data_IF_245444776636
#
_entry.id   IF_245444776636
#
_cell.length_a   1.000
_cell.length_b   1.000
_cell.length_c   1.000
_cell.angle_alpha   90.00
_cell.angle_beta   90.00
_cell.angle_gamma   90.00
#
_symmetry.space_group_name_H-M   'P 1'
#
loop_
_entity.id
_entity.type
_entity.pdbx_description
1 polymer ?
#
# COMPACT_ATOMS: atom_id res chain seq x y z
N UNK A 1 -4.80 34.03 13.28
CA UNK A 1 -3.77 33.74 12.67
C UNK A 1 -4.09 32.19 11.83
N UNK A 2 -4.13 32.34 10.66
CA UNK A 2 -4.47 31.02 9.90
C UNK A 2 -3.04 30.25 10.03
N UNK A 3 -3.15 29.23 10.69
CA UNK A 3 -2.43 28.06 10.88
C UNK A 3 -2.36 26.93 10.11
N UNK A 4 -1.52 26.98 8.90
CA UNK A 4 -1.58 26.01 7.71
C UNK A 4 -0.34 24.75 8.22
N UNK A 5 -1.04 23.70 7.81
CA UNK A 5 -0.61 21.97 8.41
C UNK A 5 -0.18 21.07 7.31
N UNK A 6 0.90 20.19 6.62
CA UNK A 6 0.85 19.76 5.83
C UNK A 6 1.11 17.85 6.84
N UNK A 7 -0.09 17.18 5.76
CA UNK A 7 0.36 16.19 6.65
C UNK A 7 1.64 15.47 6.31
N UNK A 8 2.07 14.59 7.50
CA UNK A 8 3.45 14.00 7.28
C UNK A 8 3.23 12.68 6.74
N UNK A 9 2.13 12.38 5.87
CA UNK A 9 2.49 10.97 4.86
C UNK A 9 2.35 11.75 3.73
N UNK A 10 2.49 13.21 3.56
CA UNK A 10 1.83 13.81 1.83
C UNK A 10 3.56 13.41 1.18
N UNK A 11 2.88 13.00 -0.46
CA UNK A 11 3.50 12.94 -1.06
C UNK A 11 4.05 11.43 -1.61
N UNK A 12 5.34 11.33 -2.23
CA UNK A 12 5.70 10.13 -2.63
C UNK A 12 5.68 8.57 -1.87
N UNK A 13 5.02 8.04 -2.13
CA UNK A 13 5.19 6.24 -1.44
C UNK A 13 6.73 5.99 -1.91
N UNK A 14 7.11 4.65 -1.21
CA UNK A 14 7.61 3.53 -1.54
C UNK A 14 7.64 3.50 -3.25
N UNK A 15 6.48 2.84 -3.29
CA UNK A 15 6.17 2.44 -4.97
C UNK A 15 6.62 2.86 -5.81
N UNK A 16 6.18 4.13 -5.67
CA UNK A 16 5.99 5.35 -6.80
C UNK A 16 7.37 6.25 -6.78
N UNK A 17 8.31 6.24 -6.12
CA UNK A 17 9.77 6.51 -5.71
C UNK A 17 10.72 5.18 -6.49
N UNK A 18 10.43 4.05 -5.64
CA UNK A 18 11.14 3.43 -7.14
C UNK A 18 10.79 2.91 -8.18
N UNK A 19 9.45 3.43 -8.94
CA UNK A 19 9.03 3.16 -10.26
C UNK A 19 9.94 4.40 -11.21
N UNK A 20 9.86 5.28 -10.54
CA UNK A 20 10.70 6.63 -10.73
C UNK A 20 11.91 6.44 -11.20
N UNK A 21 12.75 5.81 -10.08
CA UNK A 21 14.33 5.71 -10.18
C UNK A 21 14.43 5.11 -10.92
N UNK A 22 13.66 4.15 -11.20
CA UNK A 22 13.97 2.68 -12.11
C UNK A 22 13.87 3.34 -13.43
N UNK A 23 12.98 4.38 -13.98
CA UNK A 23 13.31 4.67 -14.96
C UNK A 23 14.17 5.52 -15.25
N UNK A 24 14.30 6.54 -14.54
CA UNK A 24 15.55 7.71 -14.92
C UNK A 24 17.06 7.12 -14.61
N UNK A 25 17.01 5.89 -13.43
CA UNK A 25 18.27 5.37 -14.09
C UNK A 25 18.34 4.65 -15.32
N UNK A 26 17.66 4.22 -15.98
CA UNK A 26 17.73 3.21 -17.33
C UNK A 26 18.06 4.57 -18.45
N UNK A 27 16.75 5.68 -18.35
CA UNK A 27 17.41 6.84 -19.26
C UNK A 27 18.98 7.04 -18.81
N UNK A 28 19.20 7.55 -17.94
CA UNK A 28 20.65 7.81 -17.65
C UNK A 28 21.87 6.93 -18.51
N UNK A 29 21.21 5.85 -18.81
CA UNK A 29 22.53 4.68 -19.96
C UNK A 29 22.30 4.42 -21.00
N UNK A 30 21.87 5.75 -21.54
CA UNK A 30 21.61 6.48 -23.54
C UNK A 30 20.36 4.90 -23.40
N UNK A 31 19.74 4.28 -23.33
CA UNK A 31 18.65 3.56 -23.59
C UNK A 31 18.08 4.00 -23.89
N UNK A 32 16.76 3.26 -25.01
CA UNK A 32 15.83 3.61 -25.77
C UNK A 32 14.37 2.89 -24.39
N UNK A 33 13.76 4.06 -24.25
CA UNK A 33 12.61 3.56 -23.04
C UNK A 33 11.61 3.55 -23.19
N UNK A 34 10.48 2.55 -22.73
CA UNK A 34 9.02 2.87 -23.42
C UNK A 34 8.53 2.15 -22.41
N UNK A 35 7.56 3.33 -21.36
CA UNK A 35 7.14 2.85 -20.43
C UNK A 35 5.30 2.41 -21.20
N UNK A 36 5.09 1.23 -20.07
CA UNK A 36 3.48 0.72 -20.77
C UNK A 36 2.53 1.33 -19.88
N UNK A 37 2.18 2.59 -20.32
CA UNK A 37 0.96 3.60 -19.48
C UNK A 37 2.04 4.84 -18.99
N UNK A 38 1.60 5.41 -18.50
CA UNK A 38 2.41 6.40 -17.38
C UNK A 38 2.56 5.99 -16.08
N UNK A 39 4.08 6.07 -15.72
CA UNK A 39 4.90 5.34 -15.06
C UNK A 39 4.25 5.54 -13.99
N UNK A 40 3.45 7.00 -13.59
CA UNK A 40 2.74 7.27 -12.57
C UNK A 40 1.51 7.98 -12.30
N UNK A 41 0.66 8.17 -12.10
CA UNK A 41 -0.43 9.26 -12.15
C UNK A 41 0.30 10.87 -12.00
N UNK A 42 1.04 11.26 -12.35
CA UNK A 42 1.81 12.85 -12.59
C UNK A 42 1.72 13.06 -13.48
N UNK A 43 1.39 13.98 -14.26
CA UNK A 43 1.95 14.90 -15.55
C UNK A 43 3.11 15.27 -15.83
N UNK A 44 3.81 16.12 -14.78
CA UNK A 44 4.85 16.96 -14.98
C UNK A 44 6.17 15.89 -14.72
N UNK A 45 5.73 14.80 -14.08
CA UNK A 45 6.91 13.74 -14.16
C UNK A 45 7.13 12.90 -15.35
N UNK A 46 5.48 12.85 -15.70
CA UNK A 46 6.00 11.65 -17.05
C UNK A 46 6.58 12.77 -18.41
N UNK A 47 6.05 14.31 -18.46
CA UNK A 47 6.18 15.12 -18.83
C UNK A 47 7.94 15.57 -18.98
N UNK A 48 8.82 15.24 -17.80
CA UNK A 48 10.13 14.97 -17.37
C UNK A 48 10.59 13.96 -18.31
N UNK A 49 10.21 13.27 -17.36
CA UNK A 49 10.75 11.50 -18.70
C UNK A 49 11.19 11.73 -20.29
N UNK A 50 9.27 12.00 -20.50
CA UNK A 50 9.40 12.13 -22.32
C UNK A 50 10.65 13.18 -22.73
N UNK A 51 11.01 14.55 -22.52
CA UNK A 51 12.05 15.35 -22.82
C UNK A 51 13.32 14.39 -22.67
N UNK A 52 13.66 13.85 -21.31
CA UNK A 52 14.56 12.86 -21.67
C UNK A 52 14.52 11.84 -22.41
N UNK A 53 13.77 11.53 -23.30
CA UNK A 53 13.70 10.15 -24.78
C UNK A 53 12.98 9.11 -23.92
N UNK A 54 12.13 9.27 -22.91
CA UNK A 54 10.94 7.70 -22.68
C UNK A 54 10.16 8.09 -23.74
N UNK A 55 9.35 7.02 -24.40
CA UNK A 55 8.29 6.81 -24.62
C UNK A 55 6.84 6.68 -23.67
N UNK A 56 5.84 6.70 -24.10
CA UNK A 56 4.61 6.29 -23.57
C UNK A 56 4.20 5.34 -24.75
N UNK A 57 3.34 4.43 -24.11
CA UNK A 57 2.91 3.36 -25.04
C UNK A 57 1.62 2.72 -24.13
N UNK A 58 0.72 2.44 -25.11
CA UNK A 58 -0.56 2.04 -24.60
C UNK A 58 -0.72 0.31 -24.95
N UNK A 59 0.11 -0.40 -25.69
CA UNK A 59 0.17 -1.78 -26.13
C UNK A 59 1.44 -1.50 -26.01
N UNK A 60 1.28 -3.22 -25.79
CA UNK A 60 3.10 -4.21 -26.10
C UNK A 60 2.99 -3.85 -27.22
N UNK A 61 2.54 -4.09 -28.58
CA UNK A 61 2.24 -3.69 -29.99
C UNK A 61 3.09 -3.06 -30.34
N UNK A 62 2.82 -1.44 -29.99
CA UNK A 62 3.72 -0.36 -30.43
C UNK A 62 5.46 -0.46 -29.81
N UNK A 63 6.03 -1.50 -29.62
CA UNK A 63 7.17 -1.69 -29.20
C UNK A 63 8.20 -1.81 -30.04
N UNK A 64 9.03 -0.84 -30.21
CA UNK A 64 10.17 -1.20 -31.29
C UNK A 64 11.33 -2.01 -31.13
N UNK A 65 11.67 -2.64 -32.07
CA UNK A 65 12.79 -3.58 -31.57
C UNK A 65 14.21 -2.74 -30.84
N UNK A 66 14.63 -3.19 -30.00
CA UNK A 66 15.88 -2.85 -28.96
C UNK A 66 15.49 -1.39 -28.00
N UNK A 67 14.35 -1.41 -27.84
CA UNK A 67 13.88 -0.67 -26.67
C UNK A 67 13.56 -1.61 -25.81
N UNK A 68 13.77 -1.06 -24.10
CA UNK A 68 13.86 -1.53 -22.80
C UNK A 68 12.18 -1.11 -22.68
N UNK A 69 11.21 -1.75 -22.32
CA UNK A 69 10.22 -1.45 -22.11
C UNK A 69 10.00 -1.71 -20.62
N UNK A 70 9.46 -0.72 -19.96
CA UNK A 70 9.44 -0.62 -18.41
C UNK A 70 7.28 -0.86 -17.81
N UNK A 71 7.48 -1.74 -17.25
CA UNK A 71 5.93 -2.43 -16.42
C UNK A 71 5.78 -1.47 -15.47
N UNK A 72 4.64 -0.44 -15.66
CA UNK A 72 4.35 0.39 -14.26
C UNK A 72 4.09 0.33 -13.11
N UNK A 73 3.90 1.21 -11.69
CA UNK A 73 3.89 1.11 -10.36
C UNK A 73 2.43 -0.49 -10.49
N UNK A 74 1.16 0.26 -11.05
CA UNK A 74 0.32 -0.54 -10.96
C UNK A 74 0.09 -2.18 -11.41
N UNK A 75 1.30 -2.59 -11.90
CA UNK A 75 1.26 -4.10 -12.71
C UNK A 75 0.67 -4.37 -13.77
N UNK A 76 0.80 -5.30 -14.10
CA UNK A 76 -0.39 -5.91 -15.55
C UNK A 76 -0.30 -7.29 -15.24
N UNK A 77 -1.31 -7.95 -16.50
CA UNK A 77 -1.72 -9.36 -16.34
C UNK A 77 -0.55 -10.21 -16.88
N UNK A 78 -1.03 -11.05 -16.57
CA UNK A 78 0.01 -11.73 -17.02
C UNK A 78 0.13 -12.02 -18.67
N UNK A 79 -1.04 -11.68 -19.18
CA UNK A 79 -0.35 -11.86 -21.19
C UNK A 79 0.10 -11.00 -21.43
N UNK A 80 0.19 -9.96 -20.50
CA UNK A 80 1.02 -8.84 -21.33
C UNK A 80 2.98 -9.10 -20.88
N UNK A 81 3.13 -9.81 -20.06
CA UNK A 81 4.77 -10.52 -19.88
C UNK A 81 4.74 -11.48 -20.94
N UNK A 82 4.29 -12.62 -21.23
CA UNK A 82 4.18 -13.37 -22.25
C UNK A 82 4.48 -12.76 -22.90
N UNK A 83 3.41 -11.51 -24.37
CA UNK A 83 3.67 -10.52 -24.93
C UNK A 83 5.08 -10.28 -24.72
N UNK A 84 5.41 -9.49 -24.17
CA UNK A 84 6.91 -8.79 -24.04
C UNK A 84 8.12 -9.71 -24.38
N UNK A 85 7.95 -11.15 -24.06
CA UNK A 85 8.51 -11.79 -23.70
C UNK A 85 9.05 -12.67 -25.33
N UNK A 86 7.78 -12.55 -26.02
CA UNK A 86 7.68 -12.96 -27.65
C UNK A 86 8.39 -12.22 -28.44
N UNK A 87 8.19 -10.74 -27.97
CA UNK A 87 8.76 -9.83 -28.49
C UNK A 87 10.35 -9.42 -28.24
N UNK A 88 10.54 -10.60 -27.50
CA UNK A 88 12.62 -10.31 -27.43
C UNK A 88 12.63 -8.99 -26.66
N UNK A 89 11.99 -8.01 -26.39
CA UNK A 89 12.48 -6.58 -25.91
C UNK A 89 12.63 -7.02 -24.13
N UNK A 90 14.06 -6.18 -24.21
CA UNK A 90 14.46 -5.82 -22.67
C UNK A 90 12.86 -5.50 -21.51
N UNK A 91 13.43 -6.30 -20.33
CA UNK A 91 11.86 -5.64 -19.86
C UNK A 91 12.78 -5.31 -18.43
N UNK A 92 11.87 -4.55 -17.87
CA UNK A 92 11.76 -3.92 -16.09
C UNK A 92 10.87 -3.75 -15.59
N UNK A 93 10.56 -4.84 -15.00
CA UNK A 93 9.02 -4.35 -14.12
C UNK A 93 9.20 -3.67 -12.56
N UNK A 94 8.70 -2.35 -12.79
CA UNK A 94 8.46 -1.50 -11.92
C UNK A 94 7.31 -1.81 -10.94
N UNK A 95 6.36 -2.34 -11.25
CA UNK A 95 5.12 -3.01 -10.56
C UNK A 95 5.70 -3.19 -9.17
N UNK A 96 5.04 -2.22 -8.62
CA UNK A 96 4.72 -1.51 -7.12
C UNK A 96 5.01 -3.50 -6.21
N UNK A 97 5.70 -3.80 -5.32
CA UNK A 97 5.47 -4.73 -4.56
C UNK A 97 4.08 -5.20 -3.64
N UNK A 98 3.25 -4.13 -3.50
CA UNK A 98 2.34 -4.79 -2.87
C UNK A 98 1.33 -5.00 -3.58
N UNK A 99 1.05 -4.45 -4.84
CA UNK A 99 0.73 -5.17 -5.86
C UNK A 99 1.17 -6.78 -6.87
N UNK A 100 2.16 -6.78 -7.01
CA UNK A 100 2.81 -8.17 -7.00
C UNK A 100 2.64 -8.93 -5.73
N UNK A 101 2.33 -8.97 -4.62
CA UNK A 101 1.64 -9.78 -4.26
C UNK A 101 0.40 -10.23 -3.93
N UNK A 102 -0.46 -9.21 -4.11
CA UNK A 102 -1.89 -9.68 -4.81
C UNK A 102 -1.44 -10.37 -5.59
N UNK A 103 -0.70 -9.85 -7.09
CA UNK A 103 -0.72 -11.06 -8.26
C UNK A 103 -0.59 -12.16 -7.66
N UNK A 104 0.28 -12.75 -6.88
CA UNK A 104 0.41 -13.98 -6.50
C UNK A 104 -0.63 -14.76 -5.29
N UNK A 105 -1.29 -13.98 -4.45
CA UNK A 105 -2.17 -14.20 -3.51
C UNK A 105 -3.59 -14.68 -4.52
N UNK A 106 -3.45 -13.87 -5.41
CA UNK A 106 -4.86 -14.15 -6.82
C UNK A 106 -4.40 -15.09 -7.67
N UNK A 107 -3.55 -15.38 -7.81
CA UNK A 107 -2.90 -16.40 -8.50
C UNK A 107 -3.15 -18.07 -7.72
N UNK A 108 -2.45 -17.87 -6.41
CA UNK A 108 -2.38 -19.27 -5.71
C UNK A 108 -4.03 -19.67 -5.30
N UNK A 109 -4.63 -18.43 -4.91
CA UNK A 109 -6.26 -18.74 -4.71
C UNK A 109 -7.07 -19.44 -5.63
N UNK A 110 -6.82 -18.67 -7.02
CA UNK A 110 -7.80 -19.59 -7.56
C UNK A 110 -7.51 -20.60 -8.24
N UNK A 111 -6.11 -20.92 -7.73
CA UNK A 111 -5.66 -22.33 -8.25
C UNK A 111 -5.99 -23.15 -7.54
N UNK A 112 -6.32 -22.66 -6.00
CA UNK A 112 -6.77 -23.62 -5.11
C UNK A 112 -8.39 -23.55 -5.24
N UNK A 113 -8.73 -23.42 -6.26
CA UNK A 113 -10.10 -22.98 -6.46
C UNK A 113 -11.29 -22.40 -5.59
N UNK A 114 -10.53 -21.65 -4.91
CA UNK A 114 -10.98 -20.49 -4.28
C UNK A 114 -11.99 -19.45 -5.57
N UNK A 115 -12.97 -18.75 -5.35
CA UNK A 115 -13.32 -17.80 -6.21
C UNK A 115 -13.08 -16.56 -5.62
N UNK A 116 -12.53 -15.43 -6.48
CA UNK A 116 -11.99 -14.27 -5.42
C UNK A 116 -12.61 -13.01 -5.86
N UNK A 117 -13.05 -12.36 -5.05
CA UNK A 117 -13.74 -11.30 -4.74
C UNK A 117 -12.41 -10.02 -4.40
N UNK A 118 -12.41 -8.97 -5.73
CA UNK A 118 -11.63 -8.55 -5.54
C UNK A 118 -12.47 -6.59 -5.59
N UNK A 119 -12.22 -6.21 -4.25
CA UNK A 119 -12.57 -4.83 -4.07
C UNK A 119 -11.64 -3.45 -4.76
N UNK A 120 -12.50 -2.78 -5.66
CA UNK A 120 -11.36 -2.05 -6.49
C UNK A 120 -12.70 -1.66 -7.71
N UNK A 121 -11.95 -0.58 -8.26
CA UNK A 121 -12.97 0.11 -9.54
C UNK A 121 -11.89 -0.88 -11.08
N UNK A 122 -12.76 -1.67 -11.14
CA UNK A 122 -12.96 -2.43 -12.32
C UNK A 122 -11.88 -2.28 -13.70
N UNK A 123 -12.47 -1.23 -13.91
CA UNK A 123 -11.35 0.15 -14.82
C UNK A 123 -9.97 0.04 -14.33
N UNK A 124 -9.57 -0.39 -13.09
CA UNK A 124 -8.36 0.62 -12.70
C UNK A 124 -7.12 -0.25 -13.35
N UNK A 125 -6.06 0.13 -13.48
CA UNK A 125 -4.98 -0.17 -14.14
C UNK A 125 -4.79 -1.47 -13.16
N UNK A 126 -4.33 -1.36 -11.90
CA UNK A 126 -4.08 -2.37 -11.00
C UNK A 126 -4.95 -3.01 -10.99
N UNK A 127 -6.17 -2.91 -10.95
CA UNK A 127 -7.20 -4.08 -10.58
C UNK A 127 -7.31 -4.91 -12.16
N UNK A 128 -7.36 -4.40 -13.23
CA UNK A 128 -6.90 -4.96 -14.20
C UNK A 128 -5.43 -5.77 -14.41
N UNK A 129 -4.83 -5.39 -13.56
CA UNK A 129 -3.26 -6.46 -13.42
C UNK A 129 -4.07 -7.49 -12.54
N UNK A 130 -4.78 -7.43 -11.66
CA UNK A 130 -5.19 -8.48 -10.63
C UNK A 130 -5.96 -9.77 -11.11
N UNK A 131 -6.67 -9.16 -11.63
CA UNK A 131 -7.80 -9.69 -12.71
C UNK A 131 -6.59 -10.73 -14.16
N UNK A 132 -6.00 -10.46 -14.15
CA UNK A 132 -4.82 -10.75 -15.05
C UNK A 132 -4.13 -11.99 -14.59
N UNK A 133 -3.74 -12.15 -13.77
CA UNK A 133 -3.58 -13.15 -12.51
C UNK A 133 -4.17 -14.08 -12.18
N UNK A 134 -5.54 -14.12 -12.30
CA UNK A 134 -6.29 -15.32 -11.88
C UNK A 134 -6.67 -16.22 -12.78
N UNK A 135 -6.73 -17.59 -12.50
CA UNK A 135 -7.21 -18.43 -13.01
C UNK A 135 -8.42 -18.80 -13.47
N UNK A 136 -9.05 -18.36 -12.83
CA UNK A 136 -10.58 -18.14 -13.29
C UNK A 136 -11.35 -17.08 -13.05
N UNK A 137 -12.21 -16.62 -13.52
CA UNK A 137 -13.10 -15.28 -13.57
C UNK A 137 -13.30 -14.79 -12.13
N UNK A 138 -12.70 -13.62 -11.51
CA UNK A 138 -12.88 -13.38 -10.29
C UNK A 138 -14.03 -12.41 -10.28
N UNK A 139 -14.99 -11.99 -8.99
CA UNK A 139 -15.69 -11.12 -8.67
C UNK A 139 -14.99 -9.40 -8.92
N UNK A 140 -14.99 -8.86 -9.40
CA UNK A 140 -14.90 -7.37 -8.70
C UNK A 140 -15.86 -6.59 -8.77
N UNK A 141 -16.12 -5.56 -7.32
CA UNK A 141 -16.83 -4.55 -7.06
C UNK A 141 -16.26 -3.55 -6.38
N UNK A 142 -17.26 -3.06 -6.41
CA UNK A 142 -16.64 -1.06 -5.93
C UNK A 142 -16.95 -0.87 -4.50
N UNK A 143 -18.33 -1.46 -3.86
CA UNK A 143 -18.28 -0.86 -2.69
C UNK A 143 -18.94 -1.88 -1.96
N UNK A 144 -19.85 -1.76 -0.69
CA UNK A 144 -20.26 -2.26 0.19
C UNK A 144 -22.06 -2.75 -0.44
N UNK A 145 -21.84 -1.63 -1.40
CA UNK A 145 -24.00 -1.72 -1.78
C UNK A 145 -23.54 -2.89 -2.87
N UNK A 146 -22.48 -2.68 -3.71
CA UNK A 146 -22.58 -3.67 -4.69
C UNK A 146 -22.21 -5.31 -4.17
N UNK A 147 -21.52 -5.12 -3.14
CA UNK A 147 -21.51 -6.51 -2.55
C UNK A 147 -22.71 -7.23 -1.89
N UNK A 148 -23.23 -6.24 -1.17
CA UNK A 148 -24.50 -6.68 -0.61
C UNK A 148 -25.62 -7.43 -2.05
N UNK A 149 -25.92 -6.41 -3.14
CA UNK A 149 -26.08 -7.14 -4.22
C UNK A 149 -26.03 -8.21 -4.42
N UNK A 150 -24.24 -8.47 -4.86
CA UNK A 150 -23.87 -9.47 -5.43
C UNK A 150 -24.09 -10.94 -4.19
N UNK A 151 -24.04 -10.84 -3.17
CA UNK A 151 -24.97 -11.82 -2.32
C UNK A 151 -26.35 -11.93 -2.06
N UNK A 152 -26.54 -11.00 -2.60
CA UNK A 152 -28.49 -11.32 -2.42
C UNK A 152 -28.79 -11.61 -4.00
N UNK A 153 -28.42 -11.52 -4.91
CA UNK A 153 -28.59 -12.15 -6.52
C UNK A 153 -27.74 -14.02 -6.62
N UNK A 154 -26.77 -13.79 -5.24
CA UNK A 154 -26.10 -15.25 -5.32
C UNK A 154 -26.77 -16.24 -5.03
N UNK A 155 -27.93 -15.85 -4.04
CA UNK A 155 -28.94 -17.02 -2.87
C UNK A 155 -27.77 -17.44 -2.17
N UNK A 156 -28.47 -18.99 -1.39
CA UNK A 156 -27.72 -19.52 -0.25
C UNK A 156 -26.59 -20.31 -1.17
N UNK A 157 -25.39 -20.33 -0.97
CA UNK A 157 -24.07 -20.58 -1.09
C UNK A 157 -23.17 -20.65 -2.58
N UNK A 158 -22.71 -19.78 -2.42
CA UNK A 158 -20.90 -19.78 -3.21
C UNK A 158 -20.59 -21.44 -3.26
N UNK A 159 -21.29 -21.95 -4.35
CA UNK A 159 -20.21 -23.76 -3.80
C UNK A 159 -19.19 -23.12 -4.11
N UNK A 160 -17.96 -22.71 -3.87
CA UNK A 160 -16.71 -22.32 -3.84
C UNK A 160 -16.06 -21.47 -2.45
N UNK A 161 -15.29 -22.27 -1.82
CA UNK A 161 -14.57 -21.74 -0.81
C UNK A 161 -14.39 -19.88 -1.69
N UNK A 162 -14.28 -18.59 -0.69
CA UNK A 162 -13.87 -17.34 -1.03
C UNK A 162 -12.79 -16.45 -0.71
N UNK A 163 -12.17 -16.27 -1.51
CA UNK A 163 -10.82 -15.10 -1.23
C UNK A 163 -11.50 -13.83 -1.34
N UNK A 164 -10.64 -12.92 -0.46
CA UNK A 164 -11.42 -11.62 -0.72
C UNK A 164 -9.91 -11.05 -0.52
N UNK A 165 -9.30 -9.98 -1.61
CA UNK A 165 -8.59 -9.05 -1.71
C UNK A 165 -8.93 -7.36 -1.69
N UNK A 166 -8.49 -6.17 -1.75
CA UNK A 166 -8.62 -5.13 -1.85
C UNK A 166 -7.61 -4.31 -2.94
N UNK A 167 -7.86 -3.47 -3.43
CA UNK A 167 -7.10 -2.67 -4.25
C UNK A 167 -5.97 -2.19 -3.14
N UNK A 168 -5.10 -1.85 -3.74
CA UNK A 168 -3.74 -1.39 -2.52
C UNK A 168 -4.59 0.53 -2.47
N UNK A 169 -4.92 1.15 -2.82
CA UNK A 169 -5.42 2.66 -3.20
C UNK A 169 -6.70 2.56 -2.70
N UNK A 170 -7.44 1.59 -2.12
CA UNK A 170 -9.18 1.41 -1.45
C UNK A 170 -9.20 2.40 -0.43
N UNK A 171 -10.72 2.89 -0.54
CA UNK A 171 -11.32 3.49 0.95
C UNK A 171 -11.41 2.29 2.08
N UNK A 172 -10.94 2.60 3.22
CA UNK A 172 -10.54 1.59 4.16
C UNK A 172 -11.23 1.75 5.12
N UNK A 173 -13.05 3.00 4.58
CA UNK A 173 -13.28 3.21 5.41
C UNK A 173 -14.99 2.40 4.82
N UNK A 174 -15.01 2.01 3.32
CA UNK A 174 -15.53 1.72 2.53
C UNK A 174 -15.25 0.31 2.50
N UNK A 175 -14.09 -0.04 2.79
CA UNK A 175 -13.54 -1.97 3.19
C UNK A 175 -13.81 -1.99 4.37
N UNK A 176 -14.05 -1.24 5.52
CA UNK A 176 -14.59 -2.16 6.79
C UNK A 176 -16.04 -2.35 6.52
N UNK A 177 -16.94 -1.50 6.29
CA UNK A 177 -18.13 -2.01 5.53
C UNK A 177 -18.77 -2.88 5.16
N UNK A 178 -17.44 -3.19 3.75
CA UNK A 178 -17.37 -4.56 3.16
C UNK A 178 -17.28 -5.57 4.59
N UNK A 179 -16.22 -6.02 4.74
CA UNK A 179 -15.83 -6.55 6.04
C UNK A 179 -17.05 -6.68 6.75
N UNK A 180 -17.97 -6.16 7.53
CA UNK A 180 -18.82 -5.87 8.35
C UNK A 180 -20.23 -7.07 7.52
N UNK A 181 -20.35 -7.18 6.30
CA UNK A 181 -21.16 -8.13 5.10
C UNK A 181 -20.81 -9.52 5.00
N UNK A 182 -19.14 -9.61 5.17
CA UNK A 182 -18.65 -10.71 5.17
C UNK A 182 -18.47 -11.96 6.50
N UNK A 183 -19.08 -12.95 6.38
CA UNK A 183 -19.51 -13.82 7.55
C UNK A 183 -17.49 -14.60 7.98
N UNK A 184 -17.00 -13.69 8.92
CA UNK A 184 -15.61 -14.08 9.01
C UNK A 184 -15.54 -15.11 9.84
N UNK A 185 -16.23 -16.05 10.28
CA UNK A 185 -16.17 -17.41 10.82
C UNK A 185 -16.20 -18.30 9.94
N UNK A 186 -17.13 -18.59 8.32
CA UNK A 186 -16.74 -19.54 7.58
C UNK A 186 -15.73 -19.73 7.05
N UNK A 187 -15.13 -20.97 7.30
CA UNK A 187 -13.49 -21.58 7.24
C UNK A 187 -13.29 -21.97 6.13
N UNK A 188 -14.69 -21.67 4.88
CA UNK A 188 -14.48 -21.15 3.47
C UNK A 188 -14.15 -20.08 3.06
N UNK A 189 -14.03 -18.65 3.64
CA UNK A 189 -13.85 -17.43 3.63
C UNK A 189 -12.52 -17.09 3.83
N UNK A 190 -11.12 -16.44 2.97
CA UNK A 190 -10.24 -16.08 3.50
C UNK A 190 -10.05 -14.51 3.31
N UNK A 191 -9.93 -13.92 4.33
CA UNK A 191 -9.52 -12.53 4.11
C UNK A 191 -7.91 -11.47 3.41
N UNK A 192 -7.51 -11.22 2.63
CA UNK A 192 -6.20 -10.70 2.72
C UNK A 192 -6.78 -9.11 2.94
N UNK A 193 -6.24 -8.58 3.30
CA UNK A 193 -5.97 -7.13 3.81
C UNK A 193 -4.93 -6.80 3.21
N UNK A 194 -4.92 -6.41 1.79
CA UNK A 194 -4.20 -5.94 0.43
C UNK A 194 -4.13 -4.59 0.54
N UNK A 195 -5.04 -3.59 0.84
CA UNK A 195 -4.87 -2.30 0.87
C UNK A 195 -2.87 -2.13 1.68
N UNK A 196 -2.42 -1.14 1.10
CA UNK A 196 -1.10 -0.71 1.80
C UNK A 196 -0.70 -0.07 2.74
N UNK A 197 0.01 -0.35 3.83
CA UNK A 197 0.28 0.67 5.03
C UNK A 197 0.34 1.92 4.42
N UNK A 198 1.06 2.70 2.99
CA UNK A 198 1.25 3.97 3.00
C UNK A 198 -0.16 4.47 2.61
N UNK A 199 -1.30 3.40 1.80
CA UNK A 199 -2.67 4.09 2.04
C UNK A 199 -3.36 4.36 2.83
N UNK A 200 -3.13 3.23 4.00
CA UNK A 200 -3.67 3.40 5.40
C UNK A 200 -3.37 4.51 6.47
N UNK A 201 -1.72 4.69 6.26
CA UNK A 201 -1.33 6.03 7.21
C UNK A 201 -1.53 7.22 6.58
N UNK A 202 -2.10 7.53 5.20
CA UNK A 202 -1.85 8.49 4.50
C UNK A 202 -3.37 8.85 4.32
N UNK A 203 -4.64 7.88 4.54
CA UNK A 203 -5.83 8.18 4.57
C UNK A 203 -6.36 8.41 6.70
N UNK A 204 -5.19 7.99 7.14
CA UNK A 204 -5.68 8.29 8.55
C UNK A 204 -5.03 9.26 9.20
N UNK A 205 -3.95 9.55 8.24
CA UNK A 205 -3.32 11.29 8.71
C UNK A 205 -4.20 11.95 8.00
N UNK A 206 -4.95 12.20 6.83
CA UNK A 206 -5.72 13.07 6.22
C UNK A 206 -7.07 13.20 6.72
N UNK A 207 -7.52 12.13 7.53
CA UNK A 207 -8.92 12.28 8.01
C UNK A 207 -8.73 12.88 9.30
N UNK A 208 -7.24 12.46 10.36
CA UNK A 208 -7.07 13.40 11.54
C UNK A 208 -6.96 15.17 11.33
N UNK A 209 -5.79 14.91 9.91
CA UNK A 209 -5.72 16.88 10.00
C UNK A 209 -7.26 17.47 9.29
N UNK A 210 -7.83 16.62 8.50
CA UNK A 210 -9.34 17.20 8.00
C UNK A 210 -9.86 17.43 9.34
N UNK A 211 -10.04 16.48 10.45
CA UNK A 211 -11.07 16.89 12.10
C UNK A 211 -10.62 18.61 12.46
N UNK A 212 -9.70 18.67 12.13
CA UNK A 212 -8.70 19.77 13.04
C UNK A 212 -8.48 21.16 12.29
N UNK A 213 -8.94 20.94 10.77
CA UNK A 213 -9.11 22.01 9.78
C UNK A 213 -10.27 22.40 9.44
N UNK A 214 -10.29 23.65 9.35
CA UNK A 214 -11.64 24.24 8.60
C UNK A 214 -11.72 24.08 7.15
N UNK A 215 -10.61 24.18 6.15
CA UNK A 215 -10.31 23.52 5.25
C UNK A 215 -9.09 22.83 5.05
N UNK A 216 -9.40 22.02 3.77
CA UNK A 216 -8.32 21.06 3.51
C UNK A 216 -7.79 21.17 1.93
N UNK A 217 -6.43 21.00 1.22
CA UNK A 217 -6.53 21.01 0.01
C UNK A 217 -5.60 20.09 0.03
N UNK A 218 -6.11 18.96 -1.23
CA UNK A 218 -5.36 17.38 -1.48
C UNK A 218 -5.12 17.38 -2.98
N UNK A 219 -3.87 17.53 -2.58
CA UNK A 219 -2.76 17.86 -4.21
C UNK A 219 -2.60 16.54 -4.51
N UNK A 220 -3.07 16.69 -6.05
CA UNK A 220 -2.32 15.87 -6.87
C UNK A 220 -3.22 15.26 -7.71
N UNK A 221 -2.88 14.58 -9.16
CA UNK A 221 -3.42 14.12 -10.33
C UNK A 221 -5.08 13.61 -10.16
N UNK A 222 -6.10 14.48 -10.85
CA UNK A 222 -7.62 14.21 -10.89
C UNK A 222 -7.88 12.84 -11.18
N UNK A 223 -6.93 12.09 -12.43
CA UNK A 223 -7.19 10.66 -12.07
C UNK A 223 -6.46 9.50 -11.43
N UNK A 224 -5.83 10.22 -9.86
CA UNK A 224 -5.04 9.33 -8.95
C UNK A 224 -6.31 8.65 -8.44
N UNK A 225 -6.17 7.28 -8.31
CA UNK A 225 -6.96 6.49 -7.28
C UNK A 225 -7.04 7.15 -5.70
N UNK A 226 -5.62 7.33 -5.38
CA UNK A 226 -5.50 7.53 -4.10
C UNK A 226 -5.55 8.80 -3.90
N UNK A 227 -5.16 9.55 -4.75
CA UNK A 227 -5.96 11.17 -4.42
C UNK A 227 -7.09 11.78 -4.26
N UNK A 228 -8.20 11.02 -5.30
CA UNK A 228 -9.56 10.83 -5.06
C UNK A 228 -9.95 10.43 -3.78
N UNK A 229 -9.30 9.56 -3.49
CA UNK A 229 -9.99 8.82 -2.06
C UNK A 229 -9.22 9.43 -0.89
N UNK A 230 -8.36 10.10 -0.59
CA UNK A 230 -8.00 11.54 -0.01
C UNK A 230 -8.57 12.43 0.30
N UNK A 231 -9.20 12.41 -1.07
CA UNK A 231 -10.44 13.85 -1.10
C UNK A 231 -11.88 13.43 -0.39
N UNK A 232 -12.26 12.23 -1.06
CA UNK A 232 -13.70 11.65 -0.34
C UNK A 232 -13.53 11.70 0.98
N UNK A 233 -12.16 11.52 1.66
CA UNK A 233 -12.08 10.96 2.72
C UNK A 233 -12.00 12.11 3.85
N UNK A 234 -11.77 13.36 3.29
CA UNK A 234 -11.11 14.70 4.49
C UNK A 234 -12.80 15.31 3.85
N UNK A 235 -13.28 15.06 2.82
CA UNK A 235 -14.63 15.85 2.51
C UNK A 235 -15.68 15.34 3.21
N UNK A 236 -15.66 14.64 4.47
CA UNK A 236 -16.14 14.08 5.54
C UNK A 236 -16.22 14.96 6.68
N UNK A 237 -15.40 15.98 7.24
CA UNK A 237 -15.07 16.11 8.20
C UNK A 237 -15.09 18.19 7.90
N UNK A 238 -14.52 18.60 6.63
CA UNK A 238 -14.43 19.91 6.16
C UNK A 238 -14.52 20.37 4.76
N UNK A 239 -14.65 21.34 4.44
CA UNK A 239 -14.70 21.76 3.44
C UNK A 239 -13.46 21.45 2.55
N UNK A 240 -13.21 20.80 1.44
CA UNK A 240 -12.07 19.95 0.32
C UNK A 240 -11.73 20.23 -0.38
N UNK A 241 -10.67 21.20 -1.32
CA UNK A 241 -10.55 21.36 -2.54
C UNK A 241 -9.38 20.15 -2.85
N UNK A 242 -9.56 19.39 -4.23
CA UNK A 242 -8.77 18.77 -4.89
C UNK A 242 -8.32 19.71 -6.21
N UNK A 243 -7.16 19.45 -6.22
CA UNK A 243 -5.94 20.44 -6.86
C UNK A 243 -4.83 19.59 -7.42
N UNK A 244 -4.66 19.97 -8.60
CA UNK A 244 -3.01 19.30 -9.16
C UNK A 244 -2.15 20.33 -9.04
N UNK A 245 -1.88 21.40 -8.85
CA UNK A 245 -0.69 22.47 -8.17
C UNK A 245 -1.01 23.86 -7.53
N UNK A 246 -0.27 24.64 -7.40
CA UNK A 246 -0.38 25.98 -6.98
C UNK A 246 -1.54 27.02 -8.06
N UNK A 247 -1.17 26.54 -9.13
CA UNK A 247 -1.76 28.19 -10.10
C UNK A 247 -3.37 27.76 -10.10
N UNK A 248 -4.00 26.44 -9.58
CA UNK A 248 -5.43 26.67 -9.19
C UNK A 248 -6.08 26.99 -8.57
N UNK A 249 -4.91 28.00 -7.08
CA UNK A 249 -5.23 28.06 -6.23
C UNK A 249 -6.24 29.62 -6.28
N UNK A 250 -5.44 30.26 -7.42
CA UNK A 250 -5.94 31.70 -7.88
C UNK A 250 -7.67 31.46 -8.55
N UNK A 251 -7.93 30.63 -8.51
CA UNK A 251 -8.96 30.30 -9.55
C UNK A 251 -10.50 30.26 -8.22
N UNK A 252 -9.96 29.84 -7.28
CA UNK A 252 -10.51 29.08 -5.92
C UNK A 252 -11.38 30.47 -4.92
N UNK A 253 -12.66 30.15 -4.57
CA UNK A 253 -13.10 31.50 -3.91
C UNK A 253 -13.01 30.54 -2.65
N UNK A 254 -11.84 31.07 -1.81
CA UNK A 254 -11.32 30.34 -0.39
C UNK A 254 -12.73 31.24 0.69
N UNK A 255 -13.40 30.54 1.62
CA UNK A 255 -13.67 31.33 2.79
C UNK A 255 -12.61 31.59 3.37
N UNK A 256 -12.88 32.11 4.67
CA UNK A 256 -12.11 32.58 6.07
C UNK A 256 -11.93 31.15 6.72
N UNK A 257 -10.43 31.11 6.67
CA UNK A 257 -10.01 29.96 7.24
C UNK A 257 -9.10 30.21 8.49
N UNK A 258 -9.32 29.61 9.69
CA UNK A 258 -8.03 30.10 10.86
C UNK A 258 -7.22 28.62 10.50
N UNK A 259 -7.68 27.60 10.34
CA UNK A 259 -6.83 26.13 10.13
C UNK A 259 -6.88 25.15 8.65
N UNK A 260 -5.91 25.34 8.25
CA UNK A 260 -5.92 24.82 7.06
C UNK A 260 -4.71 23.90 6.88
N UNK A 261 -5.20 22.87 6.36
CA UNK A 261 -4.56 21.32 6.07
C UNK A 261 -4.13 21.51 4.99
N UNK A 262 -2.91 20.57 4.61
CA UNK A 262 -2.64 20.22 3.30
C UNK A 262 -2.02 18.93 3.30
N UNK A 263 -3.14 18.16 2.41
CA UNK A 263 -2.14 16.28 2.12
C UNK A 263 -2.35 16.34 0.71
N UNK A 264 -1.53 15.48 0.50
CA UNK A 264 -1.17 14.70 -1.35
C UNK A 264 -0.96 13.85 -1.15
N UNK A 265 -1.61 13.32 -2.49
CA UNK A 265 -1.62 11.97 -3.25
C UNK A 265 -0.08 11.09 -3.04
N UNK A 266 -0.24 9.83 -3.32
CA UNK A 266 1.31 8.91 -3.51
C UNK A 266 1.90 9.17 -4.43
N UNK A 267 1.69 9.69 -5.43
CA UNK A 267 1.80 10.55 -6.59
C UNK A 267 2.47 11.68 -7.20
N UNK A 268 2.22 12.76 -6.18
CA UNK A 268 2.66 13.90 -6.01
C UNK A 268 3.74 14.17 -5.72
N UNK A 269 4.90 14.88 -6.26
CA UNK A 269 6.05 15.26 -5.37
C UNK A 269 5.98 16.68 -4.31
N UNK A 270 7.50 16.41 -4.22
CA UNK A 270 7.40 17.40 -2.83
C UNK A 270 7.06 18.28 -2.82
N UNK A 271 8.07 19.38 -3.83
CA UNK A 271 8.06 20.01 -4.50
C UNK A 271 6.62 21.21 -5.17
N UNK A 272 5.65 20.28 -5.88
CA UNK A 272 4.60 20.65 -5.94
C UNK A 272 3.36 20.94 -4.56
N UNK A 273 4.08 19.95 -3.37
CA UNK A 273 3.37 20.31 -1.83
C UNK A 273 3.77 21.44 -1.49
N UNK A 274 5.53 22.17 -1.66
CA UNK A 274 5.81 22.79 -1.22
C UNK A 274 5.63 24.30 -2.04
N UNK A 275 5.07 24.55 -3.29
CA UNK A 275 4.58 25.23 -3.92
C UNK A 275 3.14 25.63 -3.71
N UNK A 276 2.03 24.67 -3.13
CA UNK A 276 0.53 25.03 -2.86
C UNK A 276 1.13 25.20 -1.52
N UNK A 277 2.20 25.20 -0.55
CA UNK A 277 2.29 25.59 0.90
C UNK A 277 2.31 26.75 0.57
N UNK A 278 3.73 26.95 0.05
CA UNK A 278 4.22 28.63 0.04
C UNK A 278 2.93 29.55 -1.07
N UNK A 279 2.33 29.18 -1.81
CA UNK A 279 1.57 30.25 -2.66
C UNK A 279 0.03 30.51 -1.47
N UNK A 280 -0.27 29.44 -0.92
CA UNK A 280 -1.41 29.52 0.64
C UNK A 280 -0.60 30.38 1.69
N UNK A 281 0.36 30.22 1.67
CA UNK A 281 1.12 31.38 2.83
C UNK A 281 1.26 33.12 2.18
N UNK A 282 1.43 32.70 0.96
CA UNK A 282 1.18 34.39 0.66
C UNK A 282 0.15 34.98 0.33
N UNK A 283 -0.83 33.68 0.45
CA UNK A 283 -2.58 34.67 0.12
C UNK A 283 -2.73 34.73 1.36
N UNK A 284 -2.57 34.07 2.70
CA UNK A 284 -2.98 34.70 3.71
C UNK A 284 -1.92 35.77 4.74
N UNK A 285 -0.84 35.99 3.88
CA UNK A 285 0.09 36.83 4.20
C UNK A 285 -0.30 38.36 3.61
N UNK A 286 -1.04 37.88 2.71
CA UNK A 286 -1.22 39.65 1.71
C UNK A 286 -2.77 39.68 2.62
N UNK A 287 -3.21 38.76 4.22
CA UNK A 287 -4.12 39.62 4.55
C UNK A 287 -3.09 39.82 6.10
N UNK A 288 -2.15 39.31 6.50
CA UNK A 288 -1.97 39.34 8.00
C UNK A 288 -0.22 39.33 8.00
N UNK A 289 0.61 40.40 8.84
CA UNK A 289 1.74 40.11 8.68
C UNK A 289 2.40 39.28 9.34
N UNK A 290 3.67 39.07 8.70
CA UNK A 290 4.13 37.24 8.46
C UNK A 290 5.56 37.27 9.70
N UNK A 291 5.04 35.99 10.28
CA UNK A 291 6.31 35.07 10.60
C UNK A 291 6.65 33.88 9.90
N UNK A 292 7.69 33.43 9.86
CA UNK A 292 8.50 32.33 8.92
C UNK A 292 8.02 30.56 9.24
N UNK A 293 6.30 30.13 8.55
CA UNK A 293 6.20 29.08 8.66
C UNK A 293 7.06 28.26 8.20
N UNK A 294 7.89 27.11 8.43
CA UNK A 294 9.32 26.65 8.12
C UNK A 294 8.48 25.55 7.57
N UNK A 295 8.36 25.13 5.93
CA UNK A 295 8.48 23.63 5.04
C UNK A 295 9.47 23.14 5.22
N UNK A 296 9.08 22.12 6.01
CA UNK A 296 10.55 20.88 6.19
C UNK A 296 10.54 19.68 5.00
N UNK A 297 10.85 20.46 4.05
CA UNK A 297 10.61 19.14 2.72
C UNK A 297 11.69 17.76 3.31
N UNK A 298 12.88 18.03 3.80
CA UNK A 298 13.28 16.79 4.57
C UNK A 298 12.59 15.81 5.44
N UNK A 299 11.30 16.20 6.10
CA UNK A 299 10.48 15.63 7.18
C UNK A 299 9.59 14.61 6.14
N UNK A 300 9.33 15.59 5.17
CA UNK A 300 8.58 14.73 3.81
C UNK A 300 8.99 13.78 2.38
N UNK A 301 10.75 13.64 2.73
CA UNK A 301 11.25 12.65 2.05
C UNK A 301 12.25 11.35 3.11
N UNK A 302 11.44 11.63 3.89
CA UNK A 302 13.28 10.72 5.48
C UNK A 302 12.65 9.14 4.97
N UNK A 303 13.32 8.92 4.37
CA UNK A 303 14.72 7.93 4.45
C UNK A 303 14.40 6.75 5.84
N UNK A 304 13.76 5.24 5.14
CA UNK A 304 13.43 4.02 6.12
C UNK A 304 14.73 3.50 6.14
N UNK A 305 14.30 3.07 7.81
CA UNK A 305 15.73 2.20 8.30
C UNK A 305 15.63 1.03 7.29
N UNK A 306 16.93 0.34 7.51
CA UNK A 306 17.14 -1.23 6.30
C UNK A 306 17.05 -1.81 7.53
N UNK A 307 16.20 -3.09 6.87
CA UNK A 307 16.23 -4.59 7.95
C UNK A 307 16.89 -5.85 7.34
N UNK A 308 17.11 -6.93 7.94
CA UNK A 308 17.90 -7.67 7.90
C UNK A 308 17.50 -9.04 8.29
N UNK A 309 17.33 -10.09 7.23
CA UNK A 309 17.09 -11.66 8.11
C UNK A 309 17.17 -12.22 9.20
N UNK A 310 17.11 -12.44 10.02
CA UNK A 310 17.41 -13.12 11.97
C UNK A 310 17.40 -11.68 12.55
N UNK A 311 16.90 -10.10 12.54
CA UNK A 311 17.10 -9.16 13.20
C UNK A 311 15.84 -9.37 13.76
N UNK A 312 16.07 -9.03 15.26
CA UNK A 312 14.72 -8.87 16.31
C UNK A 312 14.31 -7.38 16.14
N UNK A 313 13.16 -7.52 14.92
CA UNK A 313 12.24 -6.05 15.26
C UNK A 313 11.09 -5.55 16.08
N UNK A 314 10.46 -4.84 16.30
CA UNK A 314 9.74 -3.80 17.09
C UNK A 314 8.66 -3.77 15.69
N UNK A 315 6.98 -4.62 15.95
CA UNK A 315 6.32 -4.08 14.95
C UNK A 315 5.06 -3.08 15.57
N UNK A 316 4.09 -2.39 14.94
CA UNK A 316 3.17 -2.12 15.12
C UNK A 316 1.97 -2.92 14.75
N UNK A 317 1.22 -3.87 15.20
CA UNK A 317 -0.28 -4.09 14.53
C UNK A 317 -0.97 -3.02 13.76
N UNK A 318 -0.78 -3.36 11.98
CA UNK A 318 -1.99 -2.39 11.24
C UNK A 318 -2.93 -2.84 11.19
N UNK A 319 -3.14 -4.12 10.51
CA UNK A 319 -4.46 -4.85 10.53
C UNK A 319 -4.09 -6.44 10.85
N UNK A 320 -5.70 -7.22 11.39
CA UNK A 320 -5.43 -8.18 11.16
C UNK A 320 -6.87 -9.35 10.36
N UNK A 321 -6.00 -9.75 10.11
CA UNK A 321 -6.71 -10.90 8.72
C UNK A 321 -7.14 -11.92 9.89
N UNK A 322 -7.62 -13.26 9.20
CA UNK A 322 -7.87 -14.61 9.37
C UNK A 322 -7.08 -15.34 9.39
N UNK A 323 -5.99 -15.36 8.41
CA UNK A 323 -4.91 -15.87 8.30
C UNK A 323 -3.45 -15.09 8.30
N UNK A 324 -3.32 -13.83 8.78
CA UNK A 324 -2.09 -13.20 8.68
C UNK A 324 -2.69 -12.21 9.55
N UNK A 325 -1.48 -10.99 9.88
CA UNK A 325 -1.57 -9.88 10.55
C UNK A 325 -0.31 -9.36 9.98
N UNK A 326 -0.67 -7.62 9.43
CA UNK A 326 -0.22 -6.90 8.86
C UNK A 326 0.80 -5.86 10.20
N UNK A 327 2.18 -5.58 10.12
CA UNK A 327 2.57 -5.13 10.97
C UNK A 327 3.69 -3.89 10.29
N UNK A 328 3.32 -2.43 10.97
CA UNK A 328 4.31 -1.02 10.23
C UNK A 328 5.56 -1.85 11.30
N UNK A 329 6.54 -1.79 10.46
CA UNK A 329 8.14 -1.89 11.28
C UNK A 329 8.25 -0.25 11.22
N UNK A 330 8.24 0.27 11.15
CA UNK A 330 8.47 1.85 10.55
C UNK A 330 9.72 1.80 10.19
N UNK A 331 9.78 1.04 9.02
CA UNK A 331 10.36 0.92 7.97
C UNK A 331 10.06 0.47 6.38
N UNK A 332 10.55 0.93 5.26
CA UNK A 332 10.05 0.85 3.84
C UNK A 332 9.36 -0.44 3.69
N UNK A 333 9.45 -1.50 4.58
CA UNK A 333 9.08 -2.61 4.50
C UNK A 333 7.37 -2.87 5.44
N UNK A 334 6.75 -3.38 5.04
CA UNK A 334 5.29 -3.60 5.81
C UNK A 334 5.33 -5.33 6.23
N UNK A 335 5.71 -5.91 7.42
CA UNK A 335 5.61 -6.61 7.90
C UNK A 335 4.29 -7.43 7.70
N UNK A 336 4.42 -9.10 7.09
CA UNK A 336 3.55 -10.11 7.55
C UNK A 336 3.84 -10.84 8.61
N UNK A 337 2.81 -11.55 9.65
CA UNK A 337 2.92 -12.50 10.20
C UNK A 337 1.94 -13.58 9.61
N UNK A 338 2.44 -14.77 9.75
CA UNK A 338 1.46 -15.67 8.98
C UNK A 338 0.60 -15.97 10.58
N UNK A 339 -0.62 -16.58 10.35
CA UNK A 339 -0.55 -17.80 11.69
C UNK A 339 0.01 -18.37 11.99
N UNK A 340 0.67 -19.54 10.99
CA UNK A 340 1.87 -20.33 11.10
C UNK A 340 3.12 -19.74 12.62
N UNK A 341 3.58 -18.31 11.97
CA UNK A 341 4.42 -18.07 12.54
C UNK A 341 4.18 -17.28 13.85
N UNK A 342 2.56 -16.86 14.35
CA UNK A 342 2.08 -16.00 15.36
C UNK A 342 2.04 -16.94 16.47
N UNK A 343 1.55 -18.49 16.27
CA UNK A 343 1.54 -19.20 17.45
C UNK A 343 1.71 -20.85 16.92
N UNK A 344 2.01 -21.24 17.52
CA UNK A 344 1.92 -23.16 17.57
C UNK A 344 0.72 -23.85 18.01
N UNK A 345 -0.80 -22.89 17.75
CA UNK A 345 -1.56 -23.71 18.34
C UNK A 345 -2.79 -23.12 16.88
N UNK A 346 -2.85 -24.40 15.95
CA UNK A 346 -3.87 -23.66 14.56
C UNK A 346 -4.87 -23.69 14.81
N UNK A 347 -5.68 -24.07 15.89
CA UNK A 347 -6.97 -24.00 16.25
C UNK A 347 -7.33 -21.71 16.76
N UNK A 348 -6.35 -21.50 16.87
CA UNK A 348 -6.58 -19.99 17.44
C UNK A 348 -6.45 -19.51 16.02
N UNK A 349 -7.09 -17.93 16.30
CA UNK A 349 -7.19 -16.92 14.83
C UNK A 349 -6.30 -15.65 15.21
N UNK A 350 -5.86 -15.22 14.30
CA UNK A 350 -4.55 -13.93 14.50
C UNK A 350 -5.59 -13.12 15.24
N UNK A 351 -6.59 -12.58 15.40
CA UNK A 351 -7.49 -11.78 16.43
C UNK A 351 -7.61 -12.43 17.59
N UNK A 352 -7.69 -13.59 17.92
CA UNK A 352 -7.42 -14.08 19.45
C UNK A 352 -5.94 -13.86 20.18
N UNK A 353 -5.18 -13.54 19.10
CA UNK A 353 -3.77 -13.40 19.71
C UNK A 353 -3.08 -12.17 19.87
N UNK A 354 -3.51 -11.11 18.93
CA UNK A 354 -3.21 -9.75 19.02
C UNK A 354 -4.21 -8.95 18.47
N UNK A 355 -4.30 -8.07 18.54
CA UNK A 355 -5.39 -6.78 17.99
C UNK A 355 -4.92 -5.44 17.62
N UNK A 356 -5.47 -4.45 16.92
CA UNK A 356 -4.58 -3.35 15.93
C UNK A 356 -3.93 -2.46 16.91
N UNK A 357 -3.04 -1.74 17.22
CA UNK A 357 -2.08 -1.17 17.56
C UNK A 357 -1.61 -2.11 18.93
N UNK A 358 -1.56 -3.14 18.87
CA UNK A 358 -0.56 -4.15 19.32
C UNK A 358 1.15 -3.51 19.06
N UNK A 359 2.01 -3.17 20.14
CA UNK A 359 3.08 -3.69 20.13
C UNK A 359 4.08 -5.04 20.14
N UNK A 360 4.39 -5.91 19.16
CA UNK A 360 5.01 -6.82 19.22
C UNK A 360 6.61 -7.10 18.79
N UNK A 361 6.97 -8.00 19.52
CA UNK A 361 8.34 -7.96 19.23
C UNK A 361 8.14 -9.60 18.27
N UNK A 362 9.02 -9.45 16.78
CA UNK A 362 9.43 -10.16 15.80
C UNK A 362 10.76 -10.48 15.71
N UNK A 363 10.70 -11.40 14.78
CA UNK A 363 12.02 -12.14 14.10
C UNK A 363 11.74 -11.42 12.40
N UNK A 364 12.69 -11.31 11.75
CA UNK A 364 12.92 -11.20 10.02
C UNK A 364 12.69 -12.11 9.68
N UNK A 365 12.17 -13.24 8.83
CA UNK A 365 12.51 -14.21 8.55
C UNK A 365 12.60 -14.27 7.33
N UNK A 366 12.52 -13.41 6.37
CA UNK A 366 12.42 -13.11 5.48
C UNK A 366 12.58 -12.06 4.13
N UNK A 367 13.33 -11.15 4.20
CA UNK A 367 13.38 -9.69 3.55
C UNK A 367 13.40 -9.87 2.15
N UNK A 368 12.54 -9.07 1.47
CA UNK A 368 11.62 -9.08 0.05
C UNK A 368 12.05 -7.24 0.18
N UNK A 369 13.57 -7.05 -0.67
CA UNK A 369 13.48 -5.68 -1.41
C UNK A 369 12.74 -5.43 -2.50
N UNK A 370 12.89 -6.41 -3.30
CA UNK A 370 12.38 -6.01 -4.60
C UNK A 370 10.64 -6.03 -4.13
N UNK A 371 10.39 -6.35 -3.24
CA UNK A 371 8.83 -6.79 -2.27
C UNK A 371 8.98 -5.93 -1.81
N UNK A 372 9.31 -5.02 -1.06
CA UNK A 372 8.83 -4.06 -0.37
C UNK A 372 8.46 -4.24 1.04
N UNK A 373 8.58 -5.68 1.87
CA UNK A 373 7.78 -6.77 2.75
C UNK A 373 8.98 -7.38 3.41
N UNK A 374 8.61 -7.70 4.54
CA UNK A 374 9.18 -8.32 5.47
C UNK A 374 8.08 -9.39 5.76
N UNK A 375 8.64 -10.98 5.52
CA UNK A 375 8.00 -11.99 6.25
C UNK A 375 8.79 -11.63 7.83
N UNK A 376 8.14 -12.05 8.72
CA UNK A 376 7.88 -11.97 10.43
C UNK A 376 7.37 -13.60 11.22
N UNK A 377 8.02 -13.38 12.49
CA UNK A 377 7.89 -14.94 13.01
C UNK A 377 7.92 -13.99 14.08
N UNK A 378 6.75 -14.37 15.16
CA UNK A 378 6.84 -14.11 16.90
C UNK A 378 7.20 -15.35 17.51
N UNK A 379 6.73 -16.41 17.04
CA UNK A 379 7.30 -17.95 17.35
C UNK A 379 8.74 -17.79 17.19
N UNK A 380 9.53 -17.28 16.07
CA UNK A 380 10.83 -17.48 16.78
C UNK A 380 11.42 -16.41 17.75
N UNK A 381 10.87 -15.67 17.99
CA UNK A 381 11.30 -14.66 19.42
C UNK A 381 11.41 -15.91 20.58
N UNK A 382 9.76 -16.41 20.58
CA UNK A 382 9.19 -16.84 21.76
C UNK A 382 10.50 -18.05 21.75
N UNK A 383 10.90 -18.94 20.83
CA UNK A 383 11.54 -19.97 20.50
C UNK A 383 13.33 -19.17 21.25
N UNK A 384 14.06 -18.09 20.55
CA UNK A 384 14.76 -17.49 21.41
C UNK A 384 15.05 -17.03 22.74
N UNK A 385 13.82 -16.39 23.51
CA UNK A 385 13.63 -16.61 24.75
C UNK A 385 13.57 -17.65 25.47
N UNK A 386 12.72 -18.80 24.77
CA UNK A 386 12.89 -20.18 25.55
C UNK A 386 14.10 -20.59 25.71
N UNK A 387 14.90 -20.73 24.43
CA UNK A 387 16.55 -21.12 24.80
C UNK A 387 17.30 -20.52 25.48
N UNK A 388 17.01 -19.39 25.70
CA UNK A 388 17.93 -18.34 26.57
C UNK A 388 17.33 -18.62 27.83
N UNK A 389 16.22 -19.34 28.71
CA UNK A 389 15.60 -19.25 29.54
C UNK A 389 16.30 -20.94 29.86
N UNK A 390 16.68 -21.46 28.94
CA UNK A 390 17.07 -22.36 29.52
C UNK A 390 18.42 -22.72 29.42
N UNK A 391 19.60 -22.01 28.79
CA UNK A 391 21.07 -21.79 28.88
C UNK A 391 21.11 -21.23 30.26
N UNK A 392 20.12 -20.10 30.95
CA UNK A 392 20.11 -19.63 32.24
C UNK A 392 19.99 -20.64 33.50
N UNK A 393 19.14 -21.30 33.24
CA UNK A 393 18.83 -22.75 34.28
C UNK A 393 19.69 -23.27 34.27
N UNK A 394 20.44 -23.67 33.40
CA UNK A 394 21.57 -24.61 33.27
C UNK A 394 22.57 -24.32 33.82
N UNK A 395 22.89 -22.81 34.05
CA UNK A 395 24.41 -21.95 34.09
C UNK A 395 23.71 -22.17 35.64
N UNK A 396 22.26 -21.76 36.54
CA UNK A 396 22.17 -21.71 37.71
C UNK A 396 21.88 -22.86 38.75
N UNK A 397 22.15 -23.65 37.49
CA UNK A 397 21.49 -25.57 38.38
C UNK A 397 20.02 -25.33 38.39
N UNK A 398 19.14 -24.44 38.15
CA UNK A 398 17.84 -24.58 38.30
C UNK A 398 16.35 -25.73 37.56
N UNK A 399 15.57 -26.14 38.03
CA UNK A 399 15.00 -26.64 37.04
C UNK A 399 13.90 -26.76 36.43
N UNK A 400 13.49 -26.62 35.20
CA UNK A 400 12.54 -26.59 34.28
C UNK A 400 11.71 -27.31 34.22
N UNK A 401 10.49 -27.25 34.38
CA UNK A 401 9.44 -28.14 33.86
C UNK A 401 8.58 -27.58 32.60
N UNK A 402 8.42 -28.57 32.06
CA UNK A 402 7.64 -28.54 30.64
C UNK A 402 7.24 -29.36 30.27
N UNK A 403 5.76 -29.29 28.98
CA UNK A 403 5.06 -30.22 28.00
C UNK A 403 5.79 -30.56 27.05
N UNK A 404 6.14 -31.85 26.81
CA UNK A 404 6.83 -32.41 25.57
C UNK A 404 5.39 -32.42 24.65
N UNK A 405 5.66 -31.73 23.71
CA UNK A 405 4.62 -31.65 22.84
C UNK A 405 5.24 -32.54 21.19
N UNK A 406 6.68 -32.49 21.00
CA UNK A 406 6.28 -33.74 20.45
C UNK A 406 7.78 -34.60 20.06
N UNK A 407 7.81 -35.85 20.13
CA UNK A 407 9.16 -37.24 20.33
C UNK A 407 9.76 -36.86 19.00
N UNK A 408 11.20 -36.25 18.80
CA UNK A 408 11.81 -36.29 17.45
C UNK A 408 12.94 -37.56 17.45
N UNK A 409 12.26 -38.51 16.77
CA UNK A 409 12.98 -39.85 16.65
C UNK A 409 14.45 -39.48 15.74
N UNK A 410 15.49 -39.37 16.93
CA UNK A 410 17.05 -39.24 15.94
C UNK A 410 17.13 -40.62 15.89
N UNK A 411 17.18 -41.25 14.59
CA UNK A 411 17.02 -42.54 14.14
C UNK A 411 18.97 -42.48 13.87
#
# INVERSE_FOLDING_TARGET
MTKITVAESAGFCFGVDRAVKMVYNELGKNTRVATLGPIIHNQDVVNDMLAKGARVIDSVDELQPGETVVIRSHGVGREVYEKIAEKGNRMIDATCPFVSRIHKIVAEMTGKGYLVFIAGDALHPEVQGIVGHCSQKPIVFRDNIELSDIFAKSGNIFKKPLAFVAQTTYNIIIWQECLKMIPKDDPNIIIYDTICNATEKRQSDAAELARNSDIMFVVGGKHSSNTVKLSEVCSRYCTTYHIENSDELSALKLPDADRIGITAGASTPAHIIKEVFLAMTEYENNITNPEEEVFDEAAIDKSFKKIHTGEKVKGIVVSVGNAEITVDLGTKHTGYVKLEDLTDDPSKKPADLVSVGDEIDLIVIKVNDAEGTAALSRRKVEEQEGYEKIMKAKEEGTVIEGVVQHVVNKG
#
